data_IF_087057912288
#
_entry.id   IF_087057912288
#
_cell.length_a   1.000
_cell.length_b   1.000
_cell.length_c   1.000
_cell.angle_alpha   90.00
_cell.angle_beta   90.00
_cell.angle_gamma   90.00
#
_symmetry.space_group_name_H-M   'P 1'
#
loop_
_entity.id
_entity.type
_entity.pdbx_description
1 polymer ?
#
# COMPACT_ATOMS: atom_id res chain seq x y z
N UNK A 1 -16.26 10.16 17.79
CA UNK A 1 -17.29 11.01 16.88
C UNK A 1 -18.71 10.68 16.50
N UNK A 2 -19.22 11.86 15.70
CA UNK A 2 -21.10 11.61 15.74
C UNK A 2 -20.85 11.24 14.10
N UNK A 3 -21.58 9.93 14.10
CA UNK A 3 -21.80 9.47 12.41
C UNK A 3 -22.20 10.34 11.93
N UNK A 4 -23.25 11.55 12.02
CA UNK A 4 -24.12 12.10 11.52
C UNK A 4 -23.00 13.34 10.76
N UNK A 5 -22.26 13.50 11.40
CA UNK A 5 -21.24 14.75 11.33
C UNK A 5 -19.99 14.03 10.22
N UNK A 6 -19.01 12.78 10.43
CA UNK A 6 -18.67 12.21 9.54
C UNK A 6 -19.55 12.07 8.02
N UNK A 7 -20.26 11.30 8.15
CA UNK A 7 -20.92 11.17 6.73
C UNK A 7 -21.76 12.99 6.16
N UNK A 8 -21.99 13.36 6.87
CA UNK A 8 -22.40 14.68 6.65
C UNK A 8 -21.52 15.40 5.66
N UNK A 9 -20.45 15.39 5.47
CA UNK A 9 -19.00 15.55 4.84
C UNK A 9 -19.57 15.59 3.57
N UNK A 10 -19.40 14.37 3.28
CA UNK A 10 -19.60 13.67 1.88
C UNK A 10 -21.43 13.10 1.35
N UNK A 11 -21.66 13.44 2.00
CA UNK A 11 -23.27 12.92 1.81
C UNK A 11 -24.38 13.98 2.43
N UNK A 12 -25.13 14.45 1.19
CA UNK A 12 -26.21 15.76 1.59
C UNK A 12 -27.14 14.77 2.39
N UNK A 13 -27.49 15.08 3.76
CA UNK A 13 -28.41 14.84 4.36
C UNK A 13 -29.57 15.20 4.84
N UNK A 14 -30.62 15.02 4.59
CA UNK A 14 -31.33 15.43 4.98
C UNK A 14 -32.40 14.86 6.00
N UNK A 15 -33.03 15.19 7.29
CA UNK A 15 -33.61 15.04 8.47
C UNK A 15 -34.98 14.72 8.10
N UNK A 16 -35.22 12.90 8.60
CA UNK A 16 -36.66 12.44 8.25
C UNK A 16 -37.33 11.53 9.02
N UNK A 17 -37.86 12.42 10.37
CA UNK A 17 -38.29 11.96 11.44
C UNK A 17 -36.91 11.79 12.62
N UNK A 18 -36.92 10.65 13.59
CA UNK A 18 -35.37 10.24 14.25
C UNK A 18 -34.25 10.26 13.50
N UNK A 19 -34.03 10.01 11.92
CA UNK A 19 -33.48 9.58 11.32
C UNK A 19 -32.94 10.54 10.45
N UNK A 20 -31.51 10.47 9.76
CA UNK A 20 -31.28 10.94 8.85
C UNK A 20 -30.94 10.38 7.03
N UNK A 21 -31.49 10.97 5.99
CA UNK A 21 -31.82 10.31 4.80
C UNK A 21 -30.62 10.93 3.81
N UNK A 22 -30.32 10.16 3.13
CA UNK A 22 -29.57 10.80 1.68
C UNK A 22 -29.10 9.43 0.81
N UNK A 23 -28.92 10.02 -0.60
CA UNK A 23 -28.31 9.44 -1.62
C UNK A 23 -26.52 8.68 -1.18
N UNK A 24 -27.03 7.38 -1.40
CA UNK A 24 -25.64 6.22 -1.17
C UNK A 24 -24.33 6.85 -1.67
N UNK A 25 -23.67 6.88 -0.71
CA UNK A 25 -22.11 7.58 -1.69
C UNK A 25 -21.01 5.94 -2.08
N UNK A 26 -21.62 4.73 -1.60
CA UNK A 26 -21.23 3.31 -2.03
C UNK A 26 -21.45 2.94 -3.28
N UNK A 27 -22.94 3.57 -3.66
CA UNK A 27 -23.02 2.49 -5.09
C UNK A 27 -24.01 3.71 -5.82
N UNK A 28 -24.18 3.39 -7.05
CA UNK A 28 -25.20 4.37 -8.26
C UNK A 28 -26.18 3.98 -7.83
N UNK A 29 -26.84 5.39 -7.33
CA UNK A 29 -28.52 5.39 -6.95
C UNK A 29 -29.08 6.68 -7.39
N UNK A 30 -30.35 6.79 -8.24
CA UNK A 30 -30.53 8.06 -7.85
C UNK A 30 -31.84 8.27 -6.85
N UNK A 31 -32.21 7.70 -6.17
CA UNK A 31 -33.50 7.71 -5.01
C UNK A 31 -32.55 7.57 -3.68
N UNK A 32 -32.78 8.78 -2.79
CA UNK A 32 -32.43 8.51 -1.65
C UNK A 32 -32.89 6.99 -0.57
N UNK A 33 -31.52 5.90 -0.28
CA UNK A 33 -32.13 4.97 -0.01
C UNK A 33 -31.02 4.48 1.20
N UNK A 34 -30.36 5.77 1.89
CA UNK A 34 -29.25 5.97 2.91
C UNK A 34 -29.65 6.83 4.07
N UNK A 35 -29.99 5.48 5.30
CA UNK A 35 -30.70 6.13 6.66
C UNK A 35 -29.20 5.81 7.44
N UNK A 36 -28.87 7.23 7.66
CA UNK A 36 -28.06 7.17 9.02
C UNK A 36 -29.14 7.24 10.74
N UNK A 37 -29.41 6.78 11.39
CA UNK A 37 -29.54 6.87 12.59
C UNK A 37 -28.78 7.64 13.70
N UNK A 38 -28.76 8.31 13.97
CA UNK A 38 -28.07 9.40 14.98
C UNK A 38 -27.94 8.57 16.44
N UNK A 39 -28.88 8.51 17.01
CA UNK A 39 -29.44 7.53 18.57
C UNK A 39 -28.58 6.31 18.56
N UNK A 40 -28.39 5.16 17.28
CA UNK A 40 -28.34 4.56 16.85
C UNK A 40 -26.49 4.45 16.78
N UNK A 41 -26.24 5.21 16.34
CA UNK A 41 -24.70 5.42 15.34
C UNK A 41 -24.35 4.62 14.35
N UNK A 42 -25.41 4.23 13.47
CA UNK A 42 -25.54 3.38 12.23
C UNK A 42 -26.04 4.14 11.27
N UNK A 43 -25.29 3.50 10.28
CA UNK A 43 -26.12 3.78 8.54
C UNK A 43 -26.73 2.65 8.40
N UNK A 44 -27.24 2.51 7.62
CA UNK A 44 -28.23 1.46 6.42
C UNK A 44 -28.43 1.53 5.14
N UNK A 45 -28.08 0.90 4.30
CA UNK A 45 -28.26 1.60 2.75
C UNK A 45 -29.13 0.67 2.40
N UNK A 46 -30.18 0.78 2.46
CA UNK A 46 -31.84 -0.06 1.34
C UNK A 46 -31.02 -0.84 0.33
N UNK A 47 -30.67 -0.21 -0.57
CA UNK A 47 -30.20 -0.25 -2.20
C UNK A 47 -29.25 -1.65 -2.29
N UNK A 48 -28.19 -1.11 -1.26
CA UNK A 48 -26.85 -2.18 -1.72
C UNK A 48 -26.95 -2.98 -0.61
N UNK A 49 -27.54 -3.28 0.68
CA UNK A 49 -27.91 -3.95 1.49
C UNK A 49 -25.90 -3.28 3.17
N UNK A 50 -25.65 -2.15 2.33
CA UNK A 50 -24.71 -1.81 3.72
C UNK A 50 -24.78 -1.50 4.74
N UNK A 51 -23.96 -1.89 5.55
CA UNK A 51 -24.60 -1.03 6.97
C UNK A 51 -23.19 -1.12 7.82
N UNK A 52 -23.69 -0.73 8.93
CA UNK A 52 -22.27 -0.68 9.70
C UNK A 52 -22.47 0.74 10.75
N UNK A 53 -21.36 1.18 11.15
CA UNK A 53 -21.09 2.29 11.98
C UNK A 53 -20.07 3.15 11.41
N UNK A 54 -19.63 4.38 12.32
CA UNK A 54 -19.03 5.44 11.21
C UNK A 54 -17.25 4.89 10.40
N UNK A 55 -16.64 3.92 11.51
CA UNK A 55 -15.70 3.14 11.14
C UNK A 55 -15.77 2.21 9.83
N UNK A 56 -17.23 1.63 9.92
CA UNK A 56 -17.28 0.81 8.75
C UNK A 56 -17.71 1.93 7.72
N UNK A 57 -18.49 2.78 7.97
CA UNK A 57 -18.46 3.70 6.47
C UNK A 57 -17.11 4.26 6.22
N UNK A 58 -16.19 4.87 7.45
CA UNK A 58 -14.91 5.52 6.39
C UNK A 58 -14.20 4.43 5.89
N UNK A 59 -14.31 3.22 6.36
CA UNK A 59 -13.31 2.19 6.03
C UNK A 59 -13.76 1.98 4.13
N UNK A 60 -15.29 1.79 4.53
CA UNK A 60 -16.04 1.64 2.36
C UNK A 60 -15.86 2.45 1.93
N UNK A 61 -16.25 3.87 2.23
CA UNK A 61 -15.88 5.25 1.21
C UNK A 61 -14.98 5.58 0.80
N UNK A 62 -14.08 5.34 1.99
CA UNK A 62 -12.56 5.06 1.70
C UNK A 62 -11.44 4.54 1.09
N UNK A 63 -12.01 3.27 1.44
CA UNK A 63 -11.59 1.92 1.04
C UNK A 63 -9.91 2.21 1.53
N UNK A 64 -10.45 2.39 3.40
CA UNK A 64 -9.47 1.61 4.12
C UNK A 64 -9.51 0.33 4.93
N UNK A 65 -8.46 0.18 5.84
CA UNK A 65 -8.89 -1.02 6.47
C UNK A 65 -9.07 -0.20 8.03
N UNK A 66 -9.55 -0.94 9.14
CA UNK A 66 -9.70 -1.16 10.24
C UNK A 66 -8.27 0.46 10.89
N UNK A 67 -7.51 0.18 10.66
CA UNK A 67 -6.56 0.76 11.25
C UNK A 67 -6.44 1.95 10.44
N UNK A 68 -6.87 2.12 9.42
CA UNK A 68 -6.28 3.34 8.58
C UNK A 68 -7.79 4.46 8.83
N UNK A 69 -9.01 3.94 9.12
CA UNK A 69 -10.15 4.12 9.48
C UNK A 69 -9.73 4.73 10.41
N UNK A 70 -9.65 4.20 11.86
CA UNK A 70 -9.33 4.96 13.13
C UNK A 70 -8.69 5.91 13.12
N UNK A 71 -7.35 5.67 12.55
CA UNK A 71 -6.14 6.83 12.30
C UNK A 71 -6.39 7.53 11.73
N UNK A 72 -7.63 7.92 10.45
CA UNK A 72 -8.10 8.93 9.75
C UNK A 72 -8.84 9.62 11.03
N UNK A 73 -10.26 8.96 11.36
CA UNK A 73 -10.91 9.40 12.31
C UNK A 73 -10.63 10.23 13.61
N UNK A 74 -9.06 9.62 14.04
CA UNK A 74 -8.70 9.91 15.62
C UNK A 74 -7.98 11.46 15.29
N UNK A 75 -7.14 11.42 13.86
CA UNK A 75 -6.28 12.44 13.19
C UNK A 75 -7.10 14.05 13.18
N UNK A 76 -8.24 13.78 12.66
CA UNK A 76 -9.78 14.83 12.58
C UNK A 76 -10.44 15.24 14.10
N UNK A 77 -10.42 14.09 14.58
CA UNK A 77 -10.93 14.40 16.20
C UNK A 77 -9.90 14.94 17.11
N UNK A 78 -8.63 14.95 16.86
CA UNK A 78 -7.52 15.51 17.59
C UNK A 78 -7.26 14.33 18.99
N UNK A 79 -7.90 13.20 18.70
CA UNK A 79 -7.38 11.92 19.45
C UNK A 79 -6.09 10.88 19.06
N UNK A 80 -5.24 11.40 20.62
CA UNK A 80 -3.98 10.02 20.47
C UNK A 80 -4.76 8.98 20.67
N UNK A 81 -3.88 8.48 19.96
CA UNK A 81 -3.56 6.92 19.49
C UNK A 81 -2.44 6.30 20.30
N UNK A 82 -1.95 7.10 21.17
CA UNK A 82 -0.40 6.48 21.62
C UNK A 82 -0.93 5.00 22.07
N UNK A 83 -0.60 4.23 22.31
CA UNK A 83 -0.43 3.14 22.70
C UNK A 83 -1.91 1.85 22.09
N UNK A 84 -2.88 2.49 21.36
CA UNK A 84 -4.27 1.65 20.92
C UNK A 84 -3.87 0.23 20.06
N UNK A 85 -3.13 0.60 18.99
CA UNK A 85 -2.77 -0.69 18.38
C UNK A 85 -1.29 -1.26 18.92
N UNK A 86 -1.47 -1.76 19.60
CA UNK A 86 0.07 -2.87 19.85
C UNK A 86 0.57 -3.31 18.89
N UNK A 87 2.06 -3.08 18.77
CA UNK A 87 2.66 -3.43 17.48
C UNK A 87 3.40 -2.27 16.42
N UNK A 88 2.82 -0.93 17.18
CA UNK A 88 2.83 0.19 15.80
C UNK A 88 4.13 0.67 15.41
N UNK A 89 4.55 0.40 16.68
CA UNK A 89 6.16 1.44 16.87
C UNK A 89 6.95 0.32 15.66
N UNK A 90 6.58 -1.64 15.67
CA UNK A 90 7.32 -2.30 14.98
C UNK A 90 6.95 -1.97 13.63
N UNK A 91 6.06 -1.96 13.25
CA UNK A 91 5.49 -1.54 12.08
C UNK A 91 5.92 -0.71 11.18
N UNK A 92 5.71 0.54 11.75
CA UNK A 92 6.14 1.38 11.62
C UNK A 92 7.94 1.54 11.24
N UNK A 93 8.67 0.92 12.14
CA UNK A 93 10.17 0.55 11.63
C UNK A 93 9.94 0.12 10.05
N UNK A 94 9.59 -1.20 9.89
CA UNK A 94 9.36 -1.97 9.02
C UNK A 94 8.94 -1.44 7.47
N UNK A 95 8.06 -0.71 7.89
CA UNK A 95 7.86 0.27 6.94
C UNK A 95 8.75 1.65 6.26
N UNK A 96 9.62 1.82 7.59
CA UNK A 96 10.39 3.02 7.36
C UNK A 96 11.56 2.25 6.55
N UNK A 97 11.86 1.30 7.06
CA UNK A 97 12.90 0.20 6.17
C UNK A 97 13.18 -0.18 4.97
N UNK A 98 11.25 -0.67 4.40
CA UNK A 98 11.31 -0.51 3.28
C UNK A 98 11.14 0.89 2.58
N UNK A 99 10.73 1.84 2.88
CA UNK A 99 10.42 3.43 2.09
C UNK A 99 11.91 3.16 1.86
N UNK A 100 13.63 3.33 2.77
CA UNK A 100 14.50 3.53 2.34
C UNK A 100 15.32 2.61 1.29
N UNK A 101 14.50 0.98 1.14
CA UNK A 101 14.92 0.26 0.16
C UNK A 101 14.46 1.08 -1.30
N UNK A 102 13.25 1.38 -1.13
CA UNK A 102 12.38 1.68 -2.33
C UNK A 102 13.41 2.99 -2.91
N UNK A 103 13.63 3.98 -2.38
CA UNK A 103 14.44 5.29 -2.33
C UNK A 103 16.15 4.95 -2.99
N UNK A 104 16.37 3.48 -2.22
CA UNK A 104 17.95 2.98 -2.64
C UNK A 104 17.75 2.97 -4.10
N UNK A 105 16.54 1.69 -4.47
CA UNK A 105 16.45 1.08 -5.61
C UNK A 105 16.46 2.15 -6.86
N UNK A 106 15.20 3.13 -6.16
CA UNK A 106 14.51 4.21 -6.97
C UNK A 106 15.72 4.88 -7.74
N UNK A 107 16.74 5.47 -6.93
CA UNK A 107 18.09 6.12 -7.45
C UNK A 107 18.60 4.97 -8.22
N UNK A 108 19.65 4.00 -7.73
CA UNK A 108 20.07 3.01 -8.54
C UNK A 108 19.66 2.89 -10.04
N UNK A 109 18.19 3.45 -10.33
CA UNK A 109 17.73 2.85 -11.66
C UNK A 109 18.25 4.39 -12.32
N UNK A 110 18.02 5.32 -11.82
CA UNK A 110 18.17 6.62 -12.23
C UNK A 110 19.78 7.50 -12.19
N UNK A 111 20.94 6.47 -12.27
CA UNK A 111 22.16 6.82 -12.75
C UNK A 111 22.57 6.69 -13.55
N UNK A 112 23.43 7.28 -14.04
CA UNK A 112 24.05 7.15 -15.59
C UNK A 112 24.55 5.38 -16.35
N UNK A 113 24.00 5.32 -17.15
CA UNK A 113 24.15 4.36 -18.29
C UNK A 113 23.68 2.70 -17.17
N UNK A 114 22.24 3.12 -16.84
CA UNK A 114 21.92 1.58 -15.49
C UNK A 114 20.86 1.09 -17.11
N UNK A 115 22.09 -0.42 -16.74
CA UNK A 115 21.27 -1.62 -17.38
C UNK A 115 19.76 -1.83 -17.25
N UNK A 116 19.32 -1.68 -16.28
CA UNK A 116 17.90 -1.83 -15.58
C UNK A 116 16.96 -0.42 -16.15
N UNK A 117 17.48 0.49 -16.60
CA UNK A 117 16.73 1.66 -17.16
C UNK A 117 16.58 1.23 -18.91
N UNK A 118 17.81 1.03 -19.72
CA UNK A 118 17.89 0.12 -20.58
C UNK A 118 17.28 -0.81 -20.68
N UNK A 119 16.59 -1.66 -19.76
CA UNK A 119 16.12 -2.77 -20.29
C UNK A 119 14.55 -2.52 -20.05
N UNK A 120 14.02 -1.74 -19.41
CA UNK A 120 12.58 -1.27 -18.91
C UNK A 120 12.43 -0.20 -20.58
N UNK A 121 13.56 0.45 -21.00
CA UNK A 121 13.31 1.59 -22.57
C UNK A 121 12.84 0.54 -23.36
N UNK A 122 13.67 -0.26 -23.80
CA UNK A 122 13.54 -1.40 -24.69
C UNK A 122 12.05 -2.51 -24.33
N UNK A 123 11.71 -2.30 -23.52
CA UNK A 123 10.59 -2.70 -23.23
C UNK A 123 8.96 -1.95 -22.96
N UNK A 124 9.13 -0.98 -24.02
CA UNK A 124 8.63 0.13 -24.46
C UNK A 124 7.82 0.88 -22.75
N UNK A 125 8.88 1.00 -22.02
CA UNK A 125 8.14 1.63 -20.79
C UNK A 125 8.37 2.78 -20.52
N UNK A 126 7.86 4.22 -20.60
CA UNK A 126 8.40 5.21 -20.53
C UNK A 126 8.90 5.60 -19.03
N UNK A 127 9.41 6.96 -19.02
CA UNK A 127 9.67 7.49 -18.00
C UNK A 127 8.99 7.78 -16.83
N UNK A 128 8.11 8.37 -17.52
CA UNK A 128 6.63 8.81 -16.41
C UNK A 128 6.19 7.41 -15.71
N UNK A 129 5.93 6.36 -16.31
CA UNK A 129 5.82 5.15 -15.81
C UNK A 129 7.18 4.70 -15.28
N UNK A 130 8.01 4.03 -15.11
CA UNK A 130 9.20 4.31 -14.27
C UNK A 130 8.96 5.11 -12.92
N UNK A 131 8.47 6.73 -13.00
CA UNK A 131 8.53 7.40 -11.81
C UNK A 131 7.20 7.06 -11.09
N UNK A 132 5.80 7.18 -11.82
CA UNK A 132 5.00 6.90 -11.28
C UNK A 132 4.34 5.25 -10.75
N UNK A 133 5.40 4.15 -11.02
CA UNK A 133 5.15 3.29 -10.31
C UNK A 133 6.75 3.52 -9.08
N UNK A 134 7.46 4.30 -8.87
CA UNK A 134 8.60 3.77 -7.88
C UNK A 134 9.59 2.66 -8.88
N UNK A 135 9.47 2.51 -9.98
CA UNK A 135 10.51 1.08 -10.11
C UNK A 135 12.07 1.54 -10.21
N UNK A 136 12.72 0.88 -9.72
CA UNK A 136 14.33 0.80 -9.31
C UNK A 136 14.85 -0.03 -9.69
N UNK A 137 15.95 -0.18 -9.41
CA UNK A 137 17.46 -1.09 -9.96
C UNK A 137 18.05 -1.86 -8.56
N UNK A 138 18.06 -2.97 -8.47
CA UNK A 138 19.21 -3.68 -7.72
C UNK A 138 20.34 -4.23 -8.70
N UNK A 139 21.42 -3.36 -8.26
CA UNK A 139 22.66 -4.19 -8.83
C UNK A 139 22.80 -5.25 -8.58
N UNK A 140 24.03 -5.55 -9.29
CA UNK A 140 24.50 -7.46 -9.19
C UNK A 140 25.35 -7.64 -8.23
N UNK A 141 26.23 -6.28 -7.46
CA UNK A 141 26.81 -6.26 -6.01
C UNK A 141 25.95 -7.28 -4.71
N UNK A 142 26.79 -8.12 -3.84
CA UNK A 142 26.15 -8.77 -2.85
C UNK A 142 25.37 -8.15 -1.89
N UNK A 143 25.84 -6.87 -1.31
CA UNK A 143 25.69 -6.03 -0.29
C UNK A 143 25.53 -4.86 -0.70
N UNK A 144 25.12 -4.42 -1.57
CA UNK A 144 25.13 -2.62 -1.52
C UNK A 144 24.38 -2.17 -0.90
N UNK A 145 22.57 -2.72 -1.00
CA UNK A 145 21.62 -2.34 -0.04
C UNK A 145 21.61 -2.85 1.70
N UNK A 146 22.15 -4.25 1.93
CA UNK A 146 22.64 -4.24 3.39
C UNK A 146 23.33 -3.21 3.91
N UNK A 147 25.07 -2.66 3.25
CA UNK A 147 25.51 -1.36 4.04
C UNK A 147 24.61 -0.56 3.76
N UNK A 148 24.08 0.02 2.75
CA UNK A 148 23.10 1.45 2.50
C UNK A 148 22.08 1.32 3.64
N UNK A 149 21.57 -0.09 4.37
CA UNK A 149 20.31 0.52 5.40
C UNK A 149 21.40 -0.06 6.81
N UNK A 150 22.68 -0.78 6.96
CA UNK A 150 23.56 -0.57 8.17
C UNK A 150 23.76 0.64 8.81
N UNK A 151 24.61 1.64 7.95
CA UNK A 151 24.75 2.90 7.95
C UNK A 151 23.80 4.03 8.15
N UNK A 152 22.31 3.85 8.24
CA UNK A 152 21.37 4.21 8.30
C UNK A 152 20.49 3.79 10.16
N UNK A 153 21.54 3.18 10.20
CA UNK A 153 21.02 2.18 11.90
C UNK A 153 20.17 1.02 11.53
N UNK A 154 19.43 0.42 10.55
CA UNK A 154 18.78 -0.69 11.17
C UNK A 154 19.15 -1.74 10.94
N UNK A 155 18.92 -2.52 11.67
CA UNK A 155 19.07 -4.44 12.11
C UNK A 155 18.90 -5.20 11.24
N UNK A 156 19.93 -6.28 11.37
CA UNK A 156 19.86 -7.13 10.20
C UNK A 156 18.88 -7.67 10.44
N UNK A 157 17.82 -8.17 11.94
CA UNK A 157 17.01 -9.09 11.94
C UNK A 157 15.88 -8.51 11.44
N UNK A 158 15.82 -7.01 11.30
CA UNK A 158 14.64 -6.53 10.61
C UNK A 158 14.66 -6.61 8.93
N UNK A 159 15.87 -6.55 8.92
CA UNK A 159 15.92 -6.22 7.36
C UNK A 159 15.98 -8.50 6.92
N UNK A 160 16.63 -8.90 7.65
CA UNK A 160 16.09 -10.75 7.37
C UNK A 160 13.91 -10.73 7.22
N UNK A 161 13.62 -10.17 8.63
CA UNK A 161 12.24 -10.45 8.63
C UNK A 161 11.56 -9.55 7.41
N UNK A 162 11.94 -8.87 6.45
CA UNK A 162 11.09 -7.81 5.65
C UNK A 162 11.95 -8.85 4.11
N UNK A 163 12.90 -9.50 4.42
CA UNK A 163 13.37 -10.21 3.40
C UNK A 163 13.98 -9.37 2.53
N UNK A 164 14.53 -8.84 2.80
CA UNK A 164 15.45 -7.84 1.80
C UNK A 164 16.94 -8.14 1.85
N UNK A 165 17.71 -8.90 3.04
CA UNK A 165 18.69 -9.61 3.19
C UNK A 165 18.67 -10.76 3.31
N UNK A 166 19.82 -11.72 3.41
CA UNK A 166 19.56 -13.51 3.54
C UNK A 166 20.74 -13.63 4.27
N UNK A 167 21.38 -14.38 4.90
CA UNK A 167 22.39 -15.21 5.91
C UNK A 167 22.90 -16.03 4.99
N UNK A 168 24.23 -15.88 4.84
CA UNK A 168 25.28 -17.08 4.45
C UNK A 168 25.23 -18.19 5.29
N UNK A 169 24.79 -19.20 5.04
CA UNK A 169 25.64 -20.51 5.77
C UNK A 169 26.86 -20.77 5.77
N UNK A 170 27.54 -20.34 5.00
CA UNK A 170 29.00 -20.74 4.79
C UNK A 170 29.67 -19.50 5.64
N UNK A 171 29.58 -18.41 5.60
CA UNK A 171 30.18 -17.48 6.22
C UNK A 171 29.56 -16.43 7.29
N UNK A 172 27.97 -16.95 7.21
CA UNK A 172 27.59 -16.13 8.17
C UNK A 172 27.38 -14.34 7.66
N UNK A 173 27.77 -14.07 6.40
CA UNK A 173 27.71 -13.05 5.95
C UNK A 173 26.55 -12.58 5.49
N UNK A 174 25.88 -11.48 5.98
CA UNK A 174 24.60 -10.90 4.65
C UNK A 174 24.54 -10.34 3.85
N UNK A 175 24.15 -10.96 2.77
CA UNK A 175 23.74 -9.96 1.13
C UNK A 175 22.43 -9.84 0.79
N UNK A 176 22.33 -8.95 0.50
CA UNK A 176 20.84 -8.36 -1.14
C UNK A 176 20.34 -9.87 -1.38
N UNK A 177 19.24 -9.78 -0.78
CA UNK A 177 18.28 -10.61 -1.74
C UNK A 177 17.73 -10.87 -3.26
N UNK A 178 17.62 -9.14 -3.46
CA UNK A 178 18.20 -8.84 -5.04
C UNK A 178 18.99 -8.64 -5.55
N UNK A 179 19.24 -8.51 -6.35
CA UNK A 179 20.33 -8.48 -7.19
C UNK A 179 20.48 -8.78 -8.78
N UNK A 180 20.89 -8.04 -9.69
CA UNK A 180 20.69 -8.07 -11.00
C UNK A 180 19.15 -7.76 -11.34
N UNK A 181 18.45 -6.78 -10.89
CA UNK A 181 17.12 -6.94 -10.80
C UNK A 181 16.50 -5.66 -11.05
N UNK A 182 15.65 -5.34 -12.22
CA UNK A 182 14.40 -3.99 -11.78
C UNK A 182 13.96 -4.67 -10.50
N UNK A 183 13.57 -3.54 -10.42
CA UNK A 183 12.39 -3.18 -8.77
C UNK A 183 11.48 -2.88 -8.84
N UNK A 184 10.36 -3.87 -8.27
CA UNK A 184 9.00 -2.96 -8.56
C UNK A 184 8.39 -3.07 -7.06
N UNK A 185 8.56 -1.60 -6.50
CA UNK A 185 8.32 -1.66 -4.83
C UNK A 185 6.53 -2.03 -5.29
N UNK A 186 5.89 -3.03 -4.04
CA UNK A 186 4.98 -3.64 -3.85
C UNK A 186 3.95 -2.04 -2.61
N UNK A 187 3.15 -1.69 -2.98
CA UNK A 187 2.13 -1.02 -2.47
C UNK A 187 1.03 -0.89 -1.38
N UNK A 188 0.64 -1.06 -0.51
CA UNK A 188 -0.50 -0.95 0.18
C UNK A 188 -1.73 0.00 -0.28
N UNK A 189 -2.69 0.13 0.03
CA UNK A 189 -3.72 1.33 -0.27
C UNK A 189 -3.60 2.24 0.08
N UNK A 190 -2.80 2.32 1.25
CA UNK A 190 -2.38 3.89 1.88
C UNK A 190 -0.99 4.41 1.25
N UNK A 191 -0.36 3.28 0.14
CA UNK A 191 1.03 3.95 -0.56
C UNK A 191 2.14 3.56 0.21
N UNK A 192 2.16 3.05 1.53
CA UNK A 192 2.91 2.60 2.05
C UNK A 192 4.06 1.46 1.09
N UNK A 193 5.48 1.26 1.03
CA UNK A 193 5.77 0.35 0.61
C UNK A 193 5.91 -0.51 1.47
N UNK A 194 5.57 -2.08 1.31
CA UNK A 194 5.52 -3.60 2.09
C UNK A 194 5.98 -4.59 1.21
N UNK A 195 6.48 -4.60 0.46
CA UNK A 195 7.65 -5.56 -0.24
C UNK A 195 7.89 -5.17 -1.97
N UNK A 196 8.52 -6.19 -2.41
CA UNK A 196 8.99 -5.56 -3.66
C UNK A 196 9.13 -7.01 -4.57
N UNK A 197 8.59 -6.64 -5.96
CA UNK A 197 8.99 -7.43 -7.09
C UNK A 197 10.25 -7.21 -7.43
N UNK A 198 10.90 -8.26 -8.15
CA UNK A 198 11.88 -8.28 -8.99
C UNK A 198 12.40 -9.03 -10.38
N UNK A 199 12.55 -8.28 -11.31
CA UNK A 199 12.91 -8.61 -12.56
C UNK A 199 14.04 -8.94 -12.89
N UNK A 200 14.70 -10.13 -13.05
CA UNK A 200 16.12 -10.54 -13.70
C UNK A 200 16.31 -10.15 -14.87
N UNK A 201 17.63 -9.30 -14.92
CA UNK A 201 17.87 -8.50 -16.68
C UNK A 201 19.21 -9.54 -16.70
N UNK A 202 18.73 -10.16 -18.23
CA UNK A 202 19.63 -11.34 -18.53
C UNK A 202 19.04 -13.14 -17.87
N UNK A 203 20.06 -13.65 -18.32
CA UNK A 203 19.75 -15.06 -18.01
C UNK A 203 19.53 -15.47 -17.27
N UNK A 204 18.88 -16.23 -16.02
CA UNK A 204 19.00 -15.98 -14.33
C UNK A 204 17.99 -16.32 -13.71
N UNK A 205 18.18 -17.13 -12.71
CA UNK A 205 16.89 -18.01 -12.22
C UNK A 205 16.55 -17.54 -10.64
N UNK A 206 15.34 -17.28 -10.15
CA UNK A 206 14.14 -17.50 -10.66
C UNK A 206 13.37 -16.12 -11.79
N UNK A 207 13.64 -16.05 -12.87
CA UNK A 207 12.92 -15.15 -13.87
C UNK A 207 12.36 -13.92 -12.53
N UNK A 208 11.35 -14.44 -12.27
CA UNK A 208 10.93 -12.94 -10.98
C UNK A 208 11.10 -13.72 -9.79
N UNK A 209 11.38 -12.70 -9.01
CA UNK A 209 11.50 -13.33 -7.72
C UNK A 209 10.39 -12.18 -6.36
N UNK A 210 9.82 -12.53 -5.68
CA UNK A 210 8.73 -11.66 -5.05
C UNK A 210 9.41 -11.48 -3.40
N UNK A 211 9.04 -10.50 -2.46
CA UNK A 211 9.47 -10.30 -1.00
C UNK A 211 8.86 -11.72 -0.34
N UNK A 212 8.96 -12.26 0.74
CA UNK A 212 8.93 -12.96 1.39
C UNK A 212 7.22 -12.69 2.38
N UNK A 213 6.26 -13.49 2.72
CA UNK A 213 5.32 -13.27 4.09
C UNK A 213 6.58 -12.39 4.72
N UNK A 214 5.64 -11.00 5.46
CA UNK A 214 6.26 -10.48 6.27
C UNK A 214 5.03 -9.86 7.61
N UNK A 215 5.27 -9.52 8.51
CA UNK A 215 4.32 -8.60 9.03
C UNK A 215 3.74 -7.04 8.76
N UNK A 216 4.64 -6.93 7.54
CA UNK A 216 3.67 -5.75 6.97
C UNK A 216 3.57 -6.19 4.96
N UNK A 217 3.41 -7.35 4.75
CA UNK A 217 3.18 -7.51 3.55
C UNK A 217 3.04 -9.25 3.47
N UNK A 218 1.30 -9.72 3.38
CA UNK A 218 0.79 -10.90 2.96
C UNK A 218 0.24 -10.52 1.57
N UNK A 219 1.00 -11.96 0.52
CA UNK A 219 0.89 -11.67 -1.00
C UNK A 219 -0.77 -11.67 -1.55
N UNK A 220 -1.31 -12.83 -0.61
CA UNK A 220 -3.02 -12.90 -0.83
C UNK A 220 -3.67 -12.09 -0.69
N UNK A 221 -3.39 -10.97 -0.30
CA UNK A 221 -4.45 -9.68 0.32
C UNK A 221 -3.84 -8.62 -0.11
N UNK A 222 -2.97 -8.53 -1.43
CA UNK A 222 -2.26 -7.33 -1.93
C UNK A 222 -2.50 -7.68 -3.60
N UNK A 223 -2.93 -6.72 -3.99
CA UNK A 223 -2.79 -6.34 -5.59
C UNK A 223 -1.91 -5.33 -5.73
N UNK A 224 -0.80 -6.11 -6.60
CA UNK A 224 0.11 -4.58 -7.20
C UNK A 224 -0.31 -3.62 -8.40
N UNK A 225 -0.28 -2.45 -7.95
CA UNK A 225 -0.66 -1.01 -8.23
C UNK A 225 -2.31 -0.75 -8.47
N UNK A 226 -2.98 -1.30 -6.83
CA UNK A 226 -4.26 -1.23 -6.65
C UNK A 226 -4.33 0.12 -6.14
N UNK A 227 -3.08 0.81 -5.39
CA UNK A 227 -3.11 2.00 -5.03
C UNK A 227 -3.27 3.45 -6.02
N UNK A 228 -2.39 2.84 -7.19
CA UNK A 228 -2.56 4.01 -8.44
C UNK A 228 -3.45 3.75 -9.30
N UNK A 229 -4.45 2.67 -9.70
CA UNK A 229 -5.71 2.60 -9.93
C UNK A 229 -6.84 2.45 -9.81
N UNK A 230 -7.07 2.39 -8.07
CA UNK A 230 -8.38 2.58 -7.20
C UNK A 230 -9.31 3.65 -7.78
N UNK A 231 -8.59 4.87 -7.58
CA UNK A 231 -9.58 5.85 -8.00
C UNK A 231 -9.95 5.86 -9.11
N UNK A 232 -9.19 5.37 -10.11
CA UNK A 232 -9.88 5.23 -11.71
C UNK A 232 -10.71 3.86 -11.76
N UNK A 233 -10.41 3.28 -11.21
CA UNK A 233 -11.50 1.83 -11.09
C UNK A 233 -12.68 2.11 -10.47
N UNK A 234 -12.31 3.25 -9.75
CA UNK A 234 -13.86 3.48 -9.32
C UNK A 234 -14.96 4.36 -10.12
N UNK A 235 -14.11 5.17 -10.67
CA UNK A 235 -14.80 6.20 -11.64
C UNK A 235 -15.30 5.65 -12.86
N UNK A 236 -14.39 4.61 -13.57
CA UNK A 236 -15.10 4.12 -15.02
C UNK A 236 -16.21 2.42 -14.56
N UNK A 237 -16.19 2.20 -13.03
CA UNK A 237 -16.92 1.03 -12.95
C UNK A 237 -16.10 -0.07 -13.16
N UNK A 238 -14.60 0.00 -13.47
CA UNK A 238 -14.08 -1.34 -13.97
C UNK A 238 -12.35 -1.84 -13.49
N UNK A 239 -12.49 -2.56 -13.30
CA UNK A 239 -10.59 -2.53 -13.17
C UNK A 239 -10.54 -4.07 -13.94
N UNK A 240 -9.08 -4.07 -14.57
CA UNK A 240 -8.57 -4.57 -15.64
C UNK A 240 -7.15 -5.41 -14.79
N UNK A 241 -7.68 -6.92 -14.62
CA UNK A 241 -6.18 -7.68 -13.97
C UNK A 241 -5.38 -8.27 -15.30
N UNK A 242 -4.26 -8.11 -14.69
CA UNK A 242 -3.41 -8.84 -15.75
C UNK A 242 -2.27 -9.63 -14.74
N UNK A 243 -1.56 -10.72 -15.39
CA UNK A 243 -0.65 -11.58 -14.92
C UNK A 243 0.84 -10.77 -15.12
N UNK A 244 1.24 -10.38 -13.81
CA UNK A 244 2.50 -10.00 -13.44
C UNK A 244 2.44 -7.99 -13.85
N UNK A 245 3.86 -7.96 -13.50
CA UNK A 245 4.70 -6.41 -13.22
C UNK A 245 4.21 -6.03 -14.39
N UNK A 246 4.61 -6.03 -15.58
CA UNK A 246 5.19 -6.02 -17.08
C UNK A 246 3.90 -6.32 -17.74
#
# INVERSE_FOLDING_TARGET
CNIVDVIGRVVSLKKTGKNYKGICPLHKEKTPSFIVSETKQIFTCFGCGATGDVIEFVKRYYNLDFKGAVEMLAKEYGISLEGAFGGSRDKEELYEINRQAARFYYRALRQHSNPGYTYMKNRGISAEILNRFGIGYADDRWDSLYIFLKEKGFSEDRMLELGLVSKSRKDGRYYDKFRGRVIFPIQNTGGKVIGFGGRIIGDGEPKYLNSQESPVFRKKYNLYGLNLSGAEARKEDAIVLVEGYM
#
